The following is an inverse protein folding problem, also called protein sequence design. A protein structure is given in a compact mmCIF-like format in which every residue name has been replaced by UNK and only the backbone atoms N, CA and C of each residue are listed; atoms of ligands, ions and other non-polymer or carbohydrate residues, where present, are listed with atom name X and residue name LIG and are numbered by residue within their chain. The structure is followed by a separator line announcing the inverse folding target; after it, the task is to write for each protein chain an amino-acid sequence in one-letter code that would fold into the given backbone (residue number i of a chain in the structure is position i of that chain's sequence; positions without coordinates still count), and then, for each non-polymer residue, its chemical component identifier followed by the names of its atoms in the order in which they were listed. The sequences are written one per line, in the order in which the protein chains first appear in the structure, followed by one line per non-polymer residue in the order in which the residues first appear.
data_IF_965747127112
#
_entry.id   IF_965747127112
#
_cell.length_a   1.000
_cell.length_b   1.000
_cell.length_c   1.000
_cell.angle_alpha   90.00
_cell.angle_beta   90.00
_cell.angle_gamma   90.00
#
_symmetry.space_group_name_H-M   'P 1'
#
loop_
_entity.id
_entity.type
_entity.pdbx_description
1 polymer ?
#
# COMPACT_ATOMS: atom_id res chain seq x y z
N UNK A 1 -2.74 -51.46 -12.58
CA UNK A 1 -1.78 -50.95 -12.35
C UNK A 1 -1.70 -51.14 -10.90
N UNK A 2 0.02 -52.01 -10.39
CA UNK A 2 0.18 -51.89 -9.49
C UNK A 2 1.23 -51.14 -9.25
N UNK A 3 1.00 -51.30 -7.47
CA UNK A 3 1.74 -50.42 -6.72
C UNK A 3 2.80 -51.09 -6.10
N UNK A 4 4.11 -50.95 -6.35
CA UNK A 4 5.03 -51.81 -5.31
C UNK A 4 6.14 -50.66 -4.26
N UNK A 5 6.29 -51.36 -3.64
CA UNK A 5 6.74 -50.75 -2.29
C UNK A 5 8.01 -50.87 -2.81
N UNK A 6 8.56 -49.82 -2.30
CA UNK A 6 10.08 -49.14 -2.69
C UNK A 6 10.24 -48.40 -1.08
N UNK A 7 11.72 -49.27 -1.05
CA UNK A 7 12.29 -49.40 0.31
C UNK A 7 12.88 -47.73 0.36
N UNK A 8 13.68 -47.43 1.46
CA UNK A 8 13.58 -46.15 2.04
C UNK A 8 15.36 -45.75 1.88
N UNK A 9 15.68 -46.54 1.66
CA UNK A 9 17.14 -46.62 1.53
C UNK A 9 17.69 -46.18 -0.66
N UNK A 10 16.65 -46.76 -1.10
CA UNK A 10 16.64 -46.13 -2.90
C UNK A 10 16.47 -45.08 -3.00
N UNK A 11 15.86 -43.86 -2.18
CA UNK A 11 15.75 -42.54 -2.22
C UNK A 11 16.44 -41.49 -1.37
N UNK A 12 17.84 -41.92 -1.77
CA UNK A 12 18.79 -40.55 -1.30
C UNK A 12 18.54 -39.11 -1.53
N UNK A 13 17.77 -38.33 -1.73
CA UNK A 13 17.50 -36.75 -1.96
C UNK A 13 16.64 -36.40 -0.60
N UNK A 14 16.11 -37.21 0.10
CA UNK A 14 15.12 -36.38 0.99
C UNK A 14 16.05 -36.13 2.49
N UNK A 15 16.89 -36.46 3.14
CA UNK A 15 16.89 -36.28 4.35
C UNK A 15 18.50 -35.48 4.42
N UNK A 16 19.54 -35.57 3.31
CA UNK A 16 20.53 -34.00 2.90
C UNK A 16 20.27 -32.55 3.27
N UNK A 17 19.44 -32.18 2.66
CA UNK A 17 18.65 -30.61 3.28
C UNK A 17 18.60 -30.70 4.73
N UNK A 18 17.78 -31.55 5.37
CA UNK A 18 17.26 -31.17 6.64
C UNK A 18 18.74 -31.05 7.96
N UNK A 19 19.96 -31.92 7.28
CA UNK A 19 21.10 -32.01 8.00
C UNK A 19 22.46 -31.08 7.78
N UNK A 20 22.11 -30.51 6.31
CA UNK A 20 23.31 -29.80 5.74
C UNK A 20 23.22 -28.25 6.63
N UNK A 21 22.45 -28.33 7.70
CA UNK A 21 22.51 -26.79 8.25
C UNK A 21 23.19 -26.91 9.52
N UNK A 22 24.29 -27.81 9.73
CA UNK A 22 24.93 -27.83 11.32
C UNK A 22 26.14 -27.55 11.13
N UNK A 23 26.77 -27.67 9.99
CA UNK A 23 28.08 -26.91 9.88
C UNK A 23 28.79 -25.85 9.04
N UNK A 24 28.05 -24.47 8.55
CA UNK A 24 28.03 -23.20 8.36
C UNK A 24 28.75 -22.79 9.84
N UNK A 25 30.09 -22.37 9.77
CA UNK A 25 30.64 -21.73 11.12
C UNK A 25 29.79 -20.33 10.74
N UNK A 26 29.09 -19.81 11.56
CA UNK A 26 28.65 -18.40 12.04
C UNK A 26 29.73 -17.71 11.90
N UNK A 27 30.48 -16.92 11.01
CA UNK A 27 30.93 -15.68 11.75
C UNK A 27 30.40 -14.64 12.43
N UNK A 28 31.20 -14.26 13.57
CA UNK A 28 30.29 -13.39 14.44
C UNK A 28 29.70 -11.93 14.15
N UNK A 29 27.90 -11.94 14.08
CA UNK A 29 27.76 -10.52 14.12
C UNK A 29 26.52 -11.02 14.24
N UNK A 30 26.12 -11.02 15.65
CA UNK A 30 24.33 -10.96 16.39
C UNK A 30 23.76 -10.22 15.42
N UNK A 31 22.76 -10.52 14.32
CA UNK A 31 22.09 -9.68 13.82
C UNK A 31 20.93 -10.74 14.84
N UNK A 32 20.67 -9.20 15.09
CA UNK A 32 18.87 -9.37 15.91
C UNK A 32 17.59 -9.61 14.25
N UNK A 33 17.39 -11.04 13.94
CA UNK A 33 15.80 -11.12 13.97
C UNK A 33 16.09 -12.70 13.99
N UNK A 34 14.84 -12.64 14.72
CA UNK A 34 14.04 -13.97 14.50
C UNK A 34 13.53 -14.55 13.70
N UNK A 35 13.78 -15.62 13.22
CA UNK A 35 13.90 -16.33 11.98
C UNK A 35 13.29 -17.29 11.44
N UNK A 36 12.19 -17.52 12.80
CA UNK A 36 11.35 -18.61 12.86
C UNK A 36 9.60 -18.10 12.68
N UNK A 37 9.16 -18.82 11.78
CA UNK A 37 7.84 -18.26 10.91
C UNK A 37 6.90 -17.37 10.55
N UNK A 38 7.43 -17.31 9.06
CA UNK A 38 6.50 -16.28 8.33
C UNK A 38 6.67 -16.79 6.90
N UNK A 39 5.27 -16.73 6.32
CA UNK A 39 5.00 -17.09 5.06
C UNK A 39 6.03 -16.78 3.85
N UNK A 40 6.05 -17.32 2.97
CA UNK A 40 8.09 -18.05 2.00
C UNK A 40 7.77 -15.99 1.42
N UNK A 41 6.59 -15.25 1.21
CA UNK A 41 6.77 -13.96 0.46
C UNK A 41 7.17 -12.89 1.19
N UNK A 42 6.76 -12.57 2.78
CA UNK A 42 6.98 -11.60 3.32
C UNK A 42 8.47 -11.97 4.10
N UNK A 43 9.15 -13.41 4.12
CA UNK A 43 10.00 -13.95 4.67
C UNK A 43 11.29 -12.74 3.82
N UNK A 44 10.99 -13.44 2.38
CA UNK A 44 12.44 -12.97 1.45
C UNK A 44 12.70 -11.50 1.64
N UNK A 45 11.79 -10.13 1.60
CA UNK A 45 11.48 -8.92 1.77
C UNK A 45 11.71 -8.69 2.93
N UNK A 46 11.94 -9.12 4.28
CA UNK A 46 12.07 -9.09 5.58
C UNK A 46 13.64 -9.56 5.38
N UNK A 47 14.06 -11.06 5.35
CA UNK A 47 15.26 -10.62 5.06
C UNK A 47 15.97 -10.12 4.47
N UNK A 48 15.65 -9.40 3.17
CA UNK A 48 16.74 -8.51 2.13
C UNK A 48 16.53 -7.07 2.56
N UNK A 49 15.56 -6.46 3.45
CA UNK A 49 15.49 -5.48 4.06
C UNK A 49 16.28 -5.20 5.11
N UNK A 50 16.16 -6.28 5.76
CA UNK A 50 17.30 -6.18 7.40
C UNK A 50 18.89 -6.63 6.76
N UNK A 51 19.30 -7.75 6.09
CA UNK A 51 20.26 -8.46 5.43
C UNK A 51 20.71 -7.63 4.84
N UNK A 52 20.49 -6.53 3.81
CA UNK A 52 21.23 -5.38 3.42
C UNK A 52 22.05 -4.15 4.82
N UNK A 53 21.69 -4.37 6.12
CA UNK A 53 22.60 -3.78 6.99
C UNK A 53 22.07 -4.33 8.72
N UNK A 54 22.89 -4.85 9.43
CA UNK A 54 22.72 -5.01 10.69
C UNK A 54 22.30 -3.80 11.24
N UNK A 55 21.39 -3.73 12.33
CA UNK A 55 21.21 -3.45 13.24
C UNK A 55 21.94 -4.67 14.30
N UNK A 56 23.26 -4.21 14.75
CA UNK A 56 23.34 -5.44 15.79
C UNK A 56 22.90 -5.03 17.10
N UNK A 57 22.75 -6.28 18.07
CA UNK A 57 22.74 -6.56 19.63
C UNK A 57 23.41 -5.42 19.97
N UNK A 58 24.93 -4.96 19.56
CA UNK A 58 25.47 -4.01 20.41
C UNK A 58 25.29 -2.78 20.02
N UNK A 59 24.42 -2.26 19.01
CA UNK A 59 24.54 -1.00 18.73
C UNK A 59 22.85 -0.66 19.66
N UNK A 60 22.07 -1.44 19.44
CA UNK A 60 20.82 -1.36 20.38
C UNK A 60 21.18 -1.08 21.81
N UNK A 61 22.34 -2.33 22.41
CA UNK A 61 22.64 -2.02 23.71
C UNK A 61 23.21 -0.78 24.16
N UNK A 62 24.05 -0.25 22.97
CA UNK A 62 24.90 1.14 23.87
C UNK A 62 23.84 2.10 23.76
N UNK A 63 23.39 2.22 22.29
CA UNK A 63 21.79 3.14 22.50
C UNK A 63 21.25 3.28 23.25
N UNK A 64 20.75 1.63 23.94
CA UNK A 64 19.85 1.73 25.14
C UNK A 64 20.88 2.21 26.68
N UNK A 65 22.28 2.39 26.91
CA UNK A 65 22.72 2.75 27.86
C UNK A 65 22.77 4.45 27.98
N UNK A 66 22.65 5.04 26.18
CA UNK A 66 22.46 6.32 26.21
C UNK A 66 21.36 7.20 26.55
N UNK A 67 20.23 5.87 26.39
CA UNK A 67 18.60 6.91 26.63
C UNK A 67 18.47 6.82 27.88
N UNK A 68 18.36 8.13 28.18
CA UNK A 68 17.81 8.42 29.72
C UNK A 68 16.44 7.55 29.76
N UNK A 69 15.81 7.10 29.42
CA UNK A 69 14.25 6.66 29.50
C UNK A 69 14.60 4.95 29.41
N UNK A 70 15.13 4.89 28.41
CA UNK A 70 15.42 3.00 28.05
C UNK A 70 16.45 2.50 29.62
N UNK A 71 17.66 3.00 29.62
CA UNK A 71 18.24 2.71 30.63
C UNK A 71 17.59 2.83 31.69
N UNK A 72 16.57 3.31 32.17
CA UNK A 72 16.00 3.12 33.60
C UNK A 72 15.07 2.23 33.43
N UNK A 73 14.50 1.90 32.36
CA UNK A 73 13.10 0.95 32.01
C UNK A 73 14.26 -0.32 32.18
N UNK A 74 15.26 -0.48 31.32
CA UNK A 74 16.02 -1.51 31.29
C UNK A 74 16.59 -2.06 32.84
N UNK A 75 16.79 -1.28 33.95
CA UNK A 75 17.01 -1.23 35.69
C UNK A 75 15.62 -1.96 35.88
N UNK A 76 14.58 -0.93 35.90
CA UNK A 76 13.18 -1.66 36.56
C UNK A 76 12.97 -3.21 35.95
N UNK A 77 13.18 -3.43 34.75
CA UNK A 77 13.12 -4.76 34.07
C UNK A 77 13.91 -5.69 35.23
N UNK A 78 15.10 -5.37 35.37
CA UNK A 78 16.11 -6.36 36.16
C UNK A 78 15.79 -6.66 37.67
N UNK A 79 15.91 -5.23 38.13
CA UNK A 79 15.90 -5.28 39.61
C UNK A 79 14.65 -5.26 39.92
N UNK A 80 13.34 -5.00 39.33
CA UNK A 80 12.24 -5.16 39.79
C UNK A 80 11.67 -3.29 39.32
N UNK A 81 10.09 -3.29 39.28
CA UNK A 81 9.19 -1.68 39.24
C UNK A 81 9.58 -1.63 40.45
N UNK A 82 9.52 -0.18 41.08
CA UNK A 82 9.26 0.41 42.51
C UNK A 82 7.89 0.34 42.56
N UNK A 83 7.40 0.17 43.78
CA UNK A 83 5.45 0.55 44.68
C UNK A 83 5.65 1.67 44.44
N UNK A 84 3.97 2.12 44.53
CA UNK A 84 4.06 3.13 44.79
C UNK A 84 4.23 5.03 44.72
N UNK A 85 5.05 5.06 43.21
CA UNK A 85 5.62 5.61 42.43
C UNK A 85 4.32 6.13 41.40
N UNK A 86 4.58 7.27 41.35
CA UNK A 86 3.66 8.26 40.08
C UNK A 86 4.76 7.75 38.89
N UNK A 87 4.85 7.51 37.72
CA UNK A 87 5.63 7.55 36.84
C UNK A 87 5.16 8.56 35.81
N UNK A 88 6.44 9.58 35.29
CA UNK A 88 5.90 9.94 34.37
C UNK A 88 5.32 9.47 32.70
N UNK A 89 4.54 10.38 31.59
CA UNK A 89 3.66 9.50 31.13
C UNK A 89 4.59 8.88 29.73
N UNK A 90 5.96 8.99 29.48
CA UNK A 90 7.04 8.00 28.79
C UNK A 90 7.13 7.01 29.80
N UNK A 91 7.29 6.93 30.80
CA UNK A 91 7.39 5.42 31.90
C UNK A 91 6.37 4.80 32.40
N UNK A 92 5.34 5.66 31.93
CA UNK A 92 4.10 4.84 32.73
C UNK A 92 3.95 3.84 31.26
N UNK A 93 4.27 3.98 29.69
CA UNK A 93 4.26 3.47 28.93
C UNK A 93 4.53 1.95 28.92
N UNK A 94 6.12 2.00 29.80
CA UNK A 94 6.77 0.83 30.32
C UNK A 94 5.82 -0.02 31.14
N UNK A 95 5.42 0.80 32.35
CA UNK A 95 5.10 0.19 33.19
C UNK A 95 3.62 -0.42 33.48
N UNK A 96 2.67 -0.20 32.50
CA UNK A 96 1.85 -0.65 32.16
C UNK A 96 1.84 -2.10 31.53
N UNK A 97 3.30 -2.39 30.47
CA UNK A 97 3.37 -3.32 29.87
C UNK A 97 3.98 -4.16 30.70
N UNK A 98 4.94 -4.14 32.14
CA UNK A 98 5.87 -4.56 32.68
C UNK A 98 5.79 -6.16 32.53
N UNK A 99 5.19 -6.66 32.69
CA UNK A 99 5.07 -8.21 32.24
C UNK A 99 4.95 -8.74 31.42
N UNK A 100 5.64 -7.82 29.95
CA UNK A 100 5.50 -8.51 28.90
C UNK A 100 6.88 -7.98 28.58
N UNK A 101 7.97 -7.48 29.69
CA UNK A 101 9.23 -6.84 29.21
C UNK A 101 10.05 -7.78 29.80
N UNK A 102 11.13 -7.79 28.99
CA UNK A 102 12.38 -8.94 29.56
C UNK A 102 13.64 -8.01 28.89
N UNK A 103 14.77 -8.39 29.27
CA UNK A 103 15.94 -8.07 29.08
C UNK A 103 16.90 -9.24 28.40
N UNK A 104 17.61 -8.85 27.12
CA UNK A 104 18.50 -10.50 26.90
C UNK A 104 19.94 -9.20 26.17
N UNK A 105 20.72 -10.15 26.10
CA UNK A 105 22.00 -9.36 25.77
C UNK A 105 21.99 -7.38 26.19
N UNK A 106 21.57 -6.95 27.46
CA UNK A 106 21.31 -5.88 27.40
C UNK A 106 20.52 -5.12 26.36
N UNK A 107 19.38 -5.60 25.80
CA UNK A 107 18.92 -5.08 25.30
C UNK A 107 17.24 -5.69 25.91
N UNK A 108 16.13 -4.53 25.90
CA UNK A 108 15.12 -4.85 25.96
C UNK A 108 14.04 -5.22 24.93
N UNK A 109 13.74 -6.34 25.61
CA UNK A 109 12.34 -7.04 24.73
C UNK A 109 10.96 -6.54 25.11
N UNK A 110 10.07 -6.58 24.39
CA UNK A 110 8.78 -6.59 24.22
C UNK A 110 7.67 -7.78 23.70
N UNK A 111 7.67 -8.57 24.56
CA UNK A 111 7.19 -10.20 24.15
C UNK A 111 8.51 -10.18 23.46
N UNK A 112 8.47 -10.58 21.50
CA UNK A 112 9.50 -11.10 21.29
C UNK A 112 9.93 -10.12 20.33
N UNK A 113 9.64 -8.61 20.16
CA UNK A 113 10.16 -7.44 19.61
C UNK A 113 11.16 -6.96 20.58
N UNK A 114 12.12 -6.12 19.96
CA UNK A 114 13.35 -5.54 20.56
C UNK A 114 12.64 -3.80 20.75
N UNK A 115 12.45 -3.35 21.68
CA UNK A 115 12.73 -2.45 21.84
C UNK A 115 13.68 -0.85 21.22
N UNK A 116 13.04 -0.12 20.47
CA UNK A 116 14.05 0.47 19.71
C UNK A 116 14.56 1.77 20.40
N UNK A 117 15.58 2.13 20.67
CA UNK A 117 16.12 4.07 21.20
C UNK A 117 15.58 4.22 20.46
N UNK A 118 15.34 5.84 20.94
CA UNK A 118 14.99 7.21 20.13
C UNK A 118 15.84 7.32 18.73
N UNK A 119 17.88 6.92 19.03
CA UNK A 119 18.02 7.41 18.07
C UNK A 119 18.30 6.56 17.42
N UNK A 120 18.09 5.84 17.31
CA UNK A 120 17.92 4.51 16.14
C UNK A 120 16.61 4.37 15.30
N UNK A 121 15.53 4.63 15.90
CA UNK A 121 14.53 5.25 15.45
C UNK A 121 14.38 5.39 13.19
N UNK A 122 14.81 6.33 13.27
CA UNK A 122 14.70 7.28 12.10
C UNK A 122 15.51 6.08 10.89
N UNK A 123 16.39 5.97 11.52
CA UNK A 123 17.42 4.21 11.14
C UNK A 123 16.36 2.97 10.80
N UNK A 124 15.85 2.77 11.35
CA UNK A 124 14.76 1.50 11.40
C UNK A 124 13.49 1.70 10.50
N UNK A 125 13.37 2.92 10.48
CA UNK A 125 11.93 3.05 9.42
C UNK A 125 12.39 3.67 8.21
N UNK A 126 13.74 4.39 8.02
CA UNK A 126 14.21 4.36 6.36
C UNK A 126 14.39 2.44 6.05
N UNK A 127 15.04 1.56 6.62
CA UNK A 127 14.95 -0.22 6.69
C UNK A 127 13.61 -0.37 6.31
N UNK A 128 12.58 -0.37 7.16
CA UNK A 128 11.43 -0.49 6.95
C UNK A 128 10.68 -0.39 5.76
N UNK A 129 10.92 1.07 4.89
CA UNK A 129 11.04 1.94 3.87
C UNK A 129 10.95 1.31 2.67
N UNK A 130 13.03 0.75 2.69
CA UNK A 130 12.89 -0.31 1.46
C UNK A 130 12.74 -0.87 0.69
N UNK A 131 12.63 0.25 -0.69
CA UNK A 131 11.71 -0.62 -1.45
C UNK A 131 10.07 -0.06 -1.74
N UNK A 132 9.60 1.33 -0.68
CA UNK A 132 8.23 1.69 -0.76
C UNK A 132 7.30 1.01 -0.58
N UNK A 133 7.46 0.00 0.49
CA UNK A 133 6.26 -0.86 0.90
C UNK A 133 5.17 0.10 1.17
N UNK A 134 4.33 0.05 0.98
CA UNK A 134 2.90 0.57 1.53
C UNK A 134 2.75 0.63 3.00
N UNK A 135 2.41 1.72 3.52
CA UNK A 135 1.91 1.84 5.36
C UNK A 135 1.82 0.26 5.78
N UNK A 136 0.44 -0.61 5.44
CA UNK A 136 0.27 -1.50 5.87
C UNK A 136 1.32 -2.63 6.00
N UNK A 137 1.88 -2.92 5.25
CA UNK A 137 3.39 -3.61 5.08
C UNK A 137 4.18 -3.00 6.10
N UNK A 138 4.76 -2.08 6.18
CA UNK A 138 5.85 -1.52 6.98
C UNK A 138 5.38 -1.76 8.13
N UNK A 139 3.86 -1.49 8.34
CA UNK A 139 3.19 -1.87 9.94
C UNK A 139 3.23 -3.29 10.41
N UNK A 140 3.41 -3.97 9.62
CA UNK A 140 2.95 -5.64 10.01
C UNK A 140 4.58 -5.77 10.12
N UNK A 141 5.46 -5.76 9.19
CA UNK A 141 7.06 -5.83 9.63
C UNK A 141 7.38 -5.42 10.87
N UNK A 142 6.93 -4.10 11.06
CA UNK A 142 7.13 -3.30 12.35
C UNK A 142 6.81 -3.85 13.72
N UNK A 143 5.26 -4.33 13.89
CA UNK A 143 4.88 -5.26 14.24
C UNK A 143 5.34 -6.65 14.69
N UNK A 144 6.17 -7.23 13.82
CA UNK A 144 6.78 -8.59 14.35
C UNK A 144 7.79 -8.13 14.78
N UNK A 145 8.73 -7.30 14.61
CA UNK A 145 9.89 -7.18 15.32
C UNK A 145 10.70 -6.30 16.04
N UNK A 146 9.85 -5.20 16.68
CA UNK A 146 10.41 -4.05 16.77
C UNK A 146 9.16 -3.39 17.61
N UNK A 147 9.47 -2.47 18.53
CA UNK A 147 8.93 -1.82 19.57
C UNK A 147 9.31 -0.32 19.57
N UNK A 148 8.58 0.64 19.72
CA UNK A 148 8.74 1.76 21.04
C UNK A 148 7.15 2.65 20.78
N UNK A 149 6.79 2.98 21.30
CA UNK A 149 5.51 3.34 21.95
C UNK A 149 4.81 4.33 20.50
N UNK A 150 5.09 4.97 19.66
CA UNK A 150 4.80 5.76 18.54
C UNK A 150 5.00 5.02 17.24
N UNK A 151 5.53 3.95 17.27
CA UNK A 151 6.29 3.26 16.05
C UNK A 151 5.06 3.24 14.65
N UNK A 152 3.32 3.37 14.86
CA UNK A 152 2.55 3.78 14.07
C UNK A 152 2.50 4.89 13.60
N UNK A 153 2.45 5.86 14.31
CA UNK A 153 2.24 7.05 13.73
C UNK A 153 3.40 8.11 13.42
N UNK A 154 4.74 7.28 13.64
CA UNK A 154 6.18 7.72 12.78
C UNK A 154 6.47 6.74 11.58
N UNK A 155 5.77 5.32 11.56
CA UNK A 155 5.65 4.91 9.96
C UNK A 155 4.41 5.76 9.74
N UNK A 156 3.14 6.38 9.50
CA UNK A 156 2.61 6.99 9.12
C UNK A 156 3.51 8.48 8.55
N UNK A 157 3.70 9.08 9.04
CA UNK A 157 4.58 10.14 9.05
C UNK A 157 5.40 10.15 7.76
N UNK A 158 6.60 9.11 8.40
CA UNK A 158 7.51 8.57 7.54
C UNK A 158 7.12 8.47 5.94
N UNK A 159 6.04 7.86 5.75
CA UNK A 159 5.40 7.75 4.04
C UNK A 159 4.75 8.41 4.13
N UNK A 160 4.47 9.24 4.35
CA UNK A 160 3.51 10.71 4.02
C UNK A 160 4.56 11.81 3.67
N UNK A 161 5.76 11.55 4.43
CA UNK A 161 6.65 12.61 3.78
C UNK A 161 7.74 12.10 2.54
N UNK A 162 7.15 10.73 2.15
CA UNK A 162 7.70 10.34 0.74
C UNK A 162 7.42 10.67 -0.69
N UNK A 163 7.58 11.31 -1.14
CA UNK A 163 7.68 11.72 -2.40
C UNK A 163 7.00 10.87 -3.48
N UNK A 164 7.83 9.82 -3.56
CA UNK A 164 7.66 9.09 -4.52
C UNK A 164 6.50 7.63 -3.98
N UNK A 165 5.96 7.22 -2.61
CA UNK A 165 4.70 6.79 -2.11
C UNK A 165 4.00 7.90 -2.91
N UNK A 166 3.94 8.97 -2.21
CA UNK A 166 2.61 10.42 -2.65
C UNK A 166 2.74 10.13 -4.59
N UNK A 167 3.57 10.25 -5.01
CA UNK A 167 3.25 10.11 -5.88
C UNK A 167 2.53 8.88 -7.04
N UNK A 168 2.76 7.89 -6.44
CA UNK A 168 2.05 6.29 -6.75
C UNK A 168 0.74 6.17 -5.72
N UNK A 169 0.74 7.35 -4.74
CA UNK A 169 -0.83 6.79 -4.17
C UNK A 169 -2.10 7.06 -4.81
N UNK A 170 -3.29 6.50 -4.17
CA UNK A 170 -4.13 6.28 -5.12
C UNK A 170 -4.75 7.71 -4.75
N UNK A 171 -5.49 7.93 -6.45
CA UNK A 171 -6.04 9.10 -6.73
C UNK A 171 -7.46 9.39 -5.65
N UNK A 172 -7.67 10.31 -4.80
CA UNK A 172 -9.09 10.74 -4.03
C UNK A 172 -10.01 10.20 -4.99
N UNK A 173 -11.00 9.65 -3.94
CA UNK A 173 -12.98 9.41 -4.73
C UNK A 173 -13.10 10.18 -5.92
N UNK A 174 -13.58 9.70 -7.17
CA UNK A 174 -13.97 10.56 -8.14
C UNK A 174 -14.78 11.61 -7.54
N UNK A 175 -15.03 13.02 -7.57
CA UNK A 175 -16.20 13.70 -7.07
C UNK A 175 -17.04 13.21 -7.83
N UNK A 176 -18.74 13.54 -7.07
CA UNK A 176 -20.36 12.87 -7.86
C UNK A 176 -19.90 13.83 -8.73
N UNK A 177 -20.36 13.63 -10.11
CA UNK A 177 -20.56 14.11 -11.06
C UNK A 177 -21.90 15.37 -10.61
N UNK A 178 -21.09 16.52 -11.19
CA UNK A 178 -22.37 17.73 -11.01
C UNK A 178 -23.12 17.61 -12.22
N UNK A 179 -24.62 17.51 -11.82
CA UNK A 179 -25.73 17.69 -12.83
C UNK A 179 -25.31 19.31 -13.92
N UNK A 180 -25.39 19.57 -15.16
CA UNK A 180 -25.77 20.61 -15.49
C UNK A 180 -27.03 21.29 -14.84
N UNK A 181 -27.25 22.42 -15.09
CA UNK A 181 -28.46 22.49 -14.83
C UNK A 181 -29.33 23.06 -15.77
N UNK A 182 -30.66 22.74 -15.96
CA UNK A 182 -31.55 22.26 -16.82
C UNK A 182 -31.79 23.79 -17.80
N UNK A 183 -31.65 23.73 -19.01
CA UNK A 183 -31.66 24.95 -19.63
C UNK A 183 -33.16 25.41 -19.82
N UNK A 184 -33.23 26.74 -19.82
CA UNK A 184 -34.11 28.06 -19.78
C UNK A 184 -35.34 27.71 -20.77
N UNK A 185 -34.63 27.24 -22.23
CA UNK A 185 -35.45 27.15 -23.10
C UNK A 185 -34.26 26.62 -24.42
N UNK A 186 -35.19 26.41 -25.18
CA UNK A 186 -34.22 26.37 -26.70
C UNK A 186 -33.22 27.08 -27.23
N UNK A 187 -32.13 25.98 -27.35
CA UNK A 187 -30.92 26.49 -27.97
C UNK A 187 -29.75 27.26 -26.83
N UNK A 188 -30.34 26.99 -25.68
CA UNK A 188 -29.91 27.43 -24.71
C UNK A 188 -28.46 26.78 -24.29
N UNK A 189 -28.35 25.48 -24.02
CA UNK A 189 -27.50 24.46 -24.06
C UNK A 189 -27.00 24.08 -25.20
N UNK A 190 -25.75 23.72 -26.12
CA UNK A 190 -25.48 22.78 -27.46
C UNK A 190 -24.09 22.10 -26.64
N UNK A 191 -23.99 20.82 -26.73
CA UNK A 191 -22.79 19.74 -26.33
C UNK A 191 -22.44 19.72 -28.11
N UNK A 192 -20.88 19.68 -28.37
CA UNK A 192 -20.61 19.39 -28.98
C UNK A 192 -19.14 19.11 -29.14
N UNK A 193 -19.13 17.98 -29.85
CA UNK A 193 -18.03 17.21 -29.63
C UNK A 193 -17.01 16.00 -30.98
N UNK A 194 -15.82 16.04 -31.22
CA UNK A 194 -15.23 15.09 -32.04
C UNK A 194 -15.46 13.32 -31.96
N UNK A 195 -16.45 13.02 -32.85
CA UNK A 195 -15.99 11.26 -33.28
C UNK A 195 -14.98 11.09 -34.56
N UNK A 196 -14.14 10.13 -34.11
CA UNK A 196 -12.88 9.90 -35.33
C UNK A 196 -11.59 9.58 -34.91
N UNK A 197 -10.77 9.29 -35.57
CA UNK A 197 -11.20 9.37 -36.93
C UNK A 197 -11.59 8.10 -37.35
N UNK A 198 -12.82 8.10 -38.45
CA UNK A 198 -13.26 6.25 -38.78
C UNK A 198 -13.36 6.85 -40.41
N UNK A 199 -12.12 5.92 -41.16
CA UNK A 199 -11.83 5.66 -42.44
C UNK A 199 -11.95 7.41 -43.10
N UNK A 200 -10.70 7.88 -41.64
CA UNK A 200 -10.20 9.20 -42.02
C UNK A 200 -11.13 10.24 -42.13
N UNK A 201 -12.49 10.30 -41.89
CA UNK A 201 -13.15 10.98 -41.43
C UNK A 201 -13.65 11.77 -40.26
N UNK A 202 -13.70 12.47 -40.01
CA UNK A 202 -13.99 12.78 -38.17
C UNK A 202 -15.80 13.50 -38.21
N UNK A 203 -16.36 12.89 -37.22
CA UNK A 203 -17.88 13.72 -37.12
C UNK A 203 -17.66 14.56 -36.54
N UNK A 204 -18.23 15.72 -36.35
CA UNK A 204 -18.80 16.70 -35.45
C UNK A 204 -19.78 16.10 -34.83
N UNK A 205 -20.29 15.68 -33.67
CA UNK A 205 -21.64 15.64 -33.11
C UNK A 205 -22.14 17.00 -32.51
N UNK A 206 -23.25 17.47 -32.70
CA UNK A 206 -24.05 18.42 -32.09
C UNK A 206 -25.51 17.60 -31.56
N UNK A 207 -25.06 18.13 -30.16
CA UNK A 207 -26.42 17.88 -29.28
C UNK A 207 -27.04 18.77 -28.60
N UNK A 208 -28.68 19.45 -28.72
CA UNK A 208 -28.97 20.15 -28.28
C UNK A 208 -29.53 19.36 -26.76
N UNK A 209 -29.33 20.18 -25.62
CA UNK A 209 -30.44 19.80 -24.58
C UNK A 209 -31.44 20.44 -24.54
N UNK A 210 -32.93 20.10 -24.16
CA UNK A 210 -34.41 20.41 -24.73
C UNK A 210 -34.63 20.74 -22.91
N UNK A 211 -35.46 21.42 -22.12
CA UNK A 211 -36.15 21.67 -21.28
C UNK A 211 -36.90 20.87 -21.05
N UNK A 212 -37.29 19.75 -19.97
CA UNK A 212 -38.65 19.32 -20.18
C UNK A 212 -39.07 20.06 -18.83
N UNK A 213 -39.82 20.73 -19.26
CA UNK A 213 -40.97 21.61 -18.09
C UNK A 213 -42.36 20.15 -17.83
N UNK A 214 -42.80 19.39 -17.13
CA UNK A 214 -43.58 18.30 -17.20
C UNK A 214 -43.34 17.44 -17.35
N UNK A 215 -42.06 17.16 -17.66
CA UNK A 215 -41.82 15.08 -17.68
C UNK A 215 -40.50 14.89 -17.27
N UNK A 216 -40.67 14.13 -15.78
CA UNK A 216 -39.79 13.85 -15.14
C UNK A 216 -39.10 12.68 -16.05
N UNK A 217 -38.07 12.49 -16.09
CA UNK A 217 -37.13 11.26 -16.51
C UNK A 217 -37.25 10.78 -18.26
N UNK A 218 -37.42 12.16 -19.48
CA UNK A 218 -37.19 12.02 -20.49
C UNK A 218 -36.21 12.98 -21.57
N UNK A 219 -34.86 13.41 -21.43
CA UNK A 219 -34.23 13.88 -22.06
C UNK A 219 -33.91 13.30 -23.79
N UNK A 220 -34.84 14.09 -24.64
CA UNK A 220 -34.63 13.66 -25.78
C UNK A 220 -33.77 14.94 -26.51
N UNK A 221 -32.63 14.01 -26.69
CA UNK A 221 -31.21 14.83 -27.68
C UNK A 221 -31.62 14.41 -28.84
N UNK A 222 -31.79 15.71 -29.31
CA UNK A 222 -32.04 15.38 -31.11
C UNK A 222 -30.41 16.10 -31.34
N UNK A 223 -29.92 14.96 -32.01
CA UNK A 223 -28.46 14.77 -32.15
C UNK A 223 -28.04 15.19 -34.02
N UNK A 224 -27.91 16.12 -34.44
CA UNK A 224 -26.92 16.34 -35.80
C UNK A 224 -25.94 15.94 -35.68
N UNK A 225 -25.05 14.95 -36.96
CA UNK A 225 -24.17 14.72 -37.18
C UNK A 225 -23.54 15.27 -38.33
N UNK A 226 -22.41 15.98 -38.32
CA UNK A 226 -21.80 16.50 -39.81
C UNK A 226 -20.53 15.76 -39.67
N UNK A 227 -20.29 15.07 -41.17
CA UNK A 227 -19.18 14.26 -41.50
C UNK A 227 -18.29 15.30 -41.60
N UNK A 228 -17.08 15.68 -41.13
CA UNK A 228 -16.07 16.48 -41.85
C UNK A 228 -14.68 15.82 -42.09
N UNK A 229 -14.41 16.35 -43.65
CA UNK A 229 -13.36 15.17 -44.43
C UNK A 229 -12.85 16.09 -45.28
N UNK A 230 -11.23 16.01 -45.93
CA UNK A 230 -10.97 16.63 -46.89
C UNK A 230 -11.37 16.61 -48.18
N UNK A 231 -12.23 15.76 -48.74
CA UNK A 231 -13.10 15.22 -49.75
C UNK A 231 -14.66 15.68 -49.31
N UNK A 232 -15.14 16.22 -50.73
CA UNK A 232 -16.54 16.62 -50.46
C UNK A 232 -17.76 16.21 -49.98
N UNK A 233 -18.64 16.72 -49.66
CA UNK A 233 -19.62 16.20 -48.83
C UNK A 233 -20.99 15.35 -49.45
N UNK A 234 -20.29 14.67 -50.94
CA UNK A 234 -21.29 13.87 -51.87
C UNK A 234 -21.11 12.70 -51.62
N UNK A 235 -19.98 11.83 -50.62
CA UNK A 235 -20.03 10.57 -50.65
C UNK A 235 -21.19 9.74 -50.33
N UNK A 236 -21.83 8.47 -50.89
CA UNK A 236 -22.38 8.13 -51.04
C UNK A 236 -22.61 7.15 -48.97
N UNK A 237 -21.72 6.88 -48.66
CA UNK A 237 -21.12 6.64 -47.26
C UNK A 237 -21.61 7.23 -45.88
N UNK A 238 -21.71 9.01 -46.44
CA UNK A 238 -21.46 10.28 -45.48
C UNK A 238 -23.33 9.99 -45.82
N UNK A 239 -24.31 9.89 -46.72
CA UNK A 239 -25.29 9.83 -46.84
C UNK A 239 -26.50 8.93 -46.22
N UNK A 240 -25.74 7.74 -46.35
CA UNK A 240 -26.08 6.14 -45.13
C UNK A 240 -25.77 6.57 -44.30
N UNK A 241 -25.28 7.08 -43.30
CA UNK A 241 -24.95 7.43 -41.77
C UNK A 241 -25.99 8.76 -41.35
N UNK A 242 -26.04 9.56 -42.36
CA UNK A 242 -27.04 10.36 -41.91
C UNK A 242 -28.58 10.09 -42.22
N UNK A 243 -29.04 9.26 -42.82
CA UNK A 243 -29.65 8.31 -42.90
C UNK A 243 -30.23 7.45 -41.56
N UNK A 244 -29.30 6.83 -41.22
CA UNK A 244 -29.32 5.70 -40.30
C UNK A 244 -29.82 6.77 -38.64
N UNK A 245 -29.07 7.97 -38.53
CA UNK A 245 -29.25 8.77 -37.30
C UNK A 245 -30.73 8.93 -37.67
N UNK A 246 -30.94 9.59 -38.54
CA UNK A 246 -32.72 9.99 -38.77
C UNK A 246 -33.92 8.85 -38.99
N UNK A 247 -33.36 7.75 -38.84
CA UNK A 247 -33.83 6.43 -38.87
C UNK A 247 -34.10 5.98 -37.15
N UNK A 248 -33.02 6.36 -36.39
CA UNK A 248 -33.15 5.52 -35.49
C UNK A 248 -33.74 6.47 -34.58
N UNK A 249 -34.04 7.75 -35.06
CA UNK A 249 -34.32 8.37 -33.87
C UNK A 249 -36.01 8.98 -34.27
N UNK A 250 -36.86 8.57 -34.98
CA UNK A 250 -37.74 7.69 -35.45
C UNK A 250 -38.84 6.89 -34.59
N UNK A 251 -37.61 5.80 -34.51
CA UNK A 251 -38.14 4.36 -33.91
C UNK A 251 -38.33 4.69 -32.47
N UNK A 252 -38.45 5.72 -31.91
CA UNK A 252 -38.64 6.07 -30.46
C UNK A 252 -39.37 6.59 -30.09
N UNK A 253 -40.57 7.27 -31.34
CA UNK A 253 -41.88 8.09 -30.87
C UNK A 253 -42.93 7.14 -30.69
#
# INVERSE_FOLDING_TARGET
MDIEYVATGSFGNADVLSRLIHHHAKSEAEYVIASLLLENDLRSVAINALSSFPLCFRDVETATQTDPLLRKVHKYVQDGWPHDVSFGADLARYHNRKESLSTVEGCILFGERVVIPEKLRSRCLLLLHKGHPGMQRMKAIARSYLYWPTIDDDILSYVASCGSCLAAAKAPPRATPATWPTPSGAWRRVHVDYAGPLEGYYFLGVLRQRSTEGYSALHFATTVVMAVGRKGINSPEIRALAFFVRHNTRRKE
#
